data_IF_843326248855
#
_entry.id   IF_843326248855
#
_cell.length_a   1.000
_cell.length_b   1.000
_cell.length_c   1.000
_cell.angle_alpha   90.00
_cell.angle_beta   90.00
_cell.angle_gamma   90.00
#
_symmetry.space_group_name_H-M   'P 1'
#
loop_
_entity.id
_entity.type
_entity.pdbx_description
1 polymer ?
#
# COMPACT_ATOMS: atom_id res chain seq x y z
N UNK A 1 14.00 -0.42 28.12
CA UNK A 1 14.05 1.00 27.25
C UNK A 1 12.84 1.22 26.84
N UNK A 2 11.94 0.19 25.87
CA UNK A 2 10.93 0.28 25.21
C UNK A 2 10.04 0.62 26.11
N UNK A 3 9.98 -0.26 27.34
CA UNK A 3 9.16 0.09 28.60
C UNK A 3 8.79 1.48 28.95
N UNK A 4 9.91 1.84 29.71
CA UNK A 4 10.45 3.21 29.53
C UNK A 4 9.90 4.39 28.86
N UNK A 5 10.00 4.45 27.82
CA UNK A 5 9.48 4.93 26.21
C UNK A 5 8.44 5.00 25.92
N UNK A 6 7.71 4.17 26.32
CA UNK A 6 6.32 3.75 26.48
C UNK A 6 5.58 4.59 27.71
N UNK A 7 5.99 4.16 28.77
CA UNK A 7 5.45 4.76 30.10
C UNK A 7 5.88 6.13 30.25
N UNK A 8 6.98 6.52 29.01
CA UNK A 8 7.24 8.04 29.18
C UNK A 8 6.08 8.88 28.21
N UNK A 9 6.02 8.53 27.22
CA UNK A 9 5.24 8.86 25.94
C UNK A 9 3.67 8.91 26.88
N UNK A 10 3.04 7.69 27.75
CA UNK A 10 1.83 7.73 28.01
C UNK A 10 1.55 9.26 29.03
N UNK A 11 2.75 8.86 30.43
CA UNK A 11 3.40 10.14 31.29
C UNK A 11 3.01 11.16 30.76
N UNK A 12 3.46 11.55 29.30
CA UNK A 12 3.61 13.10 28.21
C UNK A 12 1.97 13.30 28.29
N UNK A 13 1.49 12.40 27.80
CA UNK A 13 0.40 12.32 26.77
C UNK A 13 -1.01 12.75 28.17
N UNK A 14 -0.94 11.89 28.89
CA UNK A 14 -1.04 12.14 30.65
C UNK A 14 -1.79 13.75 31.07
N UNK A 15 -0.12 14.22 31.71
CA UNK A 15 0.49 15.25 32.14
C UNK A 15 -0.25 16.15 31.43
N UNK A 16 -0.29 16.17 29.44
CA UNK A 16 -0.46 17.06 28.54
C UNK A 16 -2.39 17.16 28.71
N UNK A 17 -2.62 16.15 27.98
CA UNK A 17 -4.37 15.73 28.35
C UNK A 17 -4.93 16.67 30.22
N UNK A 18 -4.02 15.93 31.37
CA UNK A 18 -4.48 16.77 32.11
C UNK A 18 -3.99 18.00 32.89
N UNK A 19 -3.47 18.77 32.18
CA UNK A 19 -3.13 20.31 32.06
C UNK A 19 -4.02 21.11 31.16
N UNK A 20 -4.80 20.51 29.94
CA UNK A 20 -5.24 20.69 29.18
C UNK A 20 -7.12 21.14 29.25
N UNK A 21 -7.13 19.63 30.00
CA UNK A 21 -8.63 19.56 30.79
C UNK A 21 -9.12 20.49 31.35
N UNK A 22 -8.51 21.19 32.16
CA UNK A 22 -8.90 22.32 33.27
C UNK A 22 -9.37 24.02 32.45
N UNK A 23 -9.67 23.77 31.49
CA UNK A 23 -9.71 25.18 31.00
C UNK A 23 -9.98 25.94 29.25
N UNK A 24 -10.67 24.92 28.57
CA UNK A 24 -11.19 25.46 26.94
C UNK A 24 -11.65 23.93 26.61
N UNK A 25 -12.97 24.28 25.18
CA UNK A 25 -12.98 23.16 24.34
C UNK A 25 -11.81 23.33 23.50
N UNK A 26 -10.55 22.78 23.55
CA UNK A 26 -9.74 22.61 22.24
C UNK A 26 -9.78 21.19 22.08
N UNK A 27 -10.07 21.70 20.15
CA UNK A 27 -10.07 20.49 19.40
C UNK A 27 -9.24 19.75 19.77
N UNK A 28 -9.82 17.92 20.09
CA UNK A 28 -8.71 17.09 20.00
C UNK A 28 -7.47 16.96 19.20
N UNK A 29 -7.69 17.44 18.21
CA UNK A 29 -6.64 17.07 17.10
C UNK A 29 -5.36 18.22 17.40
N UNK A 30 -5.53 19.34 17.98
CA UNK A 30 -4.40 20.46 18.50
C UNK A 30 -3.53 19.58 19.35
N UNK A 31 -4.52 18.40 20.63
CA UNK A 31 -3.56 18.02 21.60
C UNK A 31 -2.27 17.28 20.81
N UNK A 32 -3.11 16.31 20.75
CA UNK A 32 -2.59 15.24 19.56
C UNK A 32 -1.37 15.97 18.76
N UNK A 33 -1.64 16.71 17.89
CA UNK A 33 -0.80 17.57 16.96
C UNK A 33 0.90 18.07 18.15
N UNK A 34 0.34 18.77 18.94
CA UNK A 34 1.51 18.88 20.38
C UNK A 34 1.69 17.79 21.14
N UNK A 35 1.41 16.95 21.25
CA UNK A 35 1.53 15.61 22.34
C UNK A 35 2.93 14.85 21.11
N UNK A 36 2.50 14.95 19.83
CA UNK A 36 3.36 14.05 18.74
C UNK A 36 4.42 14.91 18.20
N UNK A 37 4.60 16.29 18.31
CA UNK A 37 5.33 17.44 18.34
C UNK A 37 6.88 17.41 19.60
N UNK A 38 5.90 16.95 20.70
CA UNK A 38 6.82 16.99 21.64
C UNK A 38 7.88 15.37 21.79
N UNK A 39 7.07 14.39 21.41
CA UNK A 39 7.65 13.30 21.47
C UNK A 39 8.19 13.02 20.77
N UNK A 40 8.14 13.94 19.02
CA UNK A 40 9.12 13.93 18.08
C UNK A 40 10.69 13.89 18.32
N UNK A 41 10.81 15.64 19.12
CA UNK A 41 11.77 15.88 19.11
C UNK A 41 12.16 15.42 20.28
N UNK A 42 11.55 14.63 21.23
CA UNK A 42 12.34 13.71 22.39
C UNK A 42 13.33 12.59 21.50
N UNK A 43 12.39 11.87 20.70
CA UNK A 43 13.08 10.78 20.24
C UNK A 43 13.86 11.18 19.49
N UNK A 44 14.41 12.08 18.38
CA UNK A 44 15.06 12.57 17.33
C UNK A 44 16.36 12.63 18.63
N UNK A 45 16.51 13.60 19.80
CA UNK A 45 17.57 13.90 20.35
C UNK A 45 17.93 12.70 20.87
N UNK A 46 17.27 11.45 21.05
CA UNK A 46 18.04 10.26 20.84
C UNK A 46 18.57 9.17 19.80
N UNK A 47 18.66 9.89 19.07
CA UNK A 47 18.40 9.05 17.70
C UNK A 47 20.18 9.51 17.09
N UNK A 48 20.87 8.59 16.73
CA UNK A 48 22.22 8.60 16.06
C UNK A 48 21.82 8.73 14.52
N UNK A 49 22.76 8.99 13.58
CA UNK A 49 22.89 9.20 12.42
C UNK A 49 23.04 7.82 11.46
N UNK A 50 23.36 6.63 12.42
CA UNK A 50 23.43 5.26 11.94
C UNK A 50 22.15 4.11 11.95
N UNK A 51 21.28 4.45 12.85
CA UNK A 51 19.92 3.98 13.26
C UNK A 51 19.44 4.31 11.92
N UNK A 52 18.30 3.19 11.69
CA UNK A 52 17.09 3.23 10.50
C UNK A 52 15.96 3.16 11.49
N UNK A 53 15.04 3.84 10.28
CA UNK A 53 13.56 4.19 11.05
C UNK A 53 13.21 3.18 11.85
N UNK A 54 13.48 1.53 11.31
CA UNK A 54 12.96 0.70 12.40
C UNK A 54 13.88 0.99 13.93
N UNK A 55 15.26 1.40 14.01
CA UNK A 55 16.02 1.29 15.57
C UNK A 55 14.94 2.47 16.25
N UNK A 56 14.62 3.37 15.02
CA UNK A 56 14.19 4.35 16.02
C UNK A 56 12.45 4.87 16.01
N UNK A 57 11.66 3.86 15.18
CA UNK A 57 10.18 4.40 15.69
C UNK A 57 9.37 2.78 15.91
N UNK A 58 10.34 1.72 16.07
CA UNK A 58 10.02 0.55 16.09
C UNK A 58 8.84 0.51 17.81
N UNK A 59 7.73 0.22 17.49
CA UNK A 59 6.97 0.02 18.85
C UNK A 59 5.38 1.52 19.02
N UNK A 60 5.86 2.52 18.19
CA UNK A 60 5.31 3.26 18.37
C UNK A 60 3.81 3.21 17.86
N UNK A 61 2.73 4.07 18.40
CA UNK A 61 1.52 3.92 17.30
C UNK A 61 1.49 4.07 16.01
N UNK A 62 0.34 3.57 15.24
CA UNK A 62 0.20 3.85 14.50
C UNK A 62 -0.43 5.16 13.71
N UNK A 63 -1.35 5.70 14.33
CA UNK A 63 -1.67 7.62 14.34
C UNK A 63 0.02 8.15 14.39
N UNK A 64 0.57 7.73 15.38
CA UNK A 64 2.03 8.59 15.61
C UNK A 64 2.66 8.45 14.20
N UNK A 65 2.82 7.38 14.35
CA UNK A 65 3.69 6.62 12.64
C UNK A 65 3.09 7.62 11.42
N UNK A 66 1.70 7.80 11.17
CA UNK A 66 1.19 8.02 10.43
C UNK A 66 1.33 9.90 10.08
N UNK A 67 1.42 10.59 11.33
CA UNK A 67 1.64 12.13 11.51
C UNK A 67 2.74 12.39 11.24
N UNK A 68 4.06 11.57 11.54
CA UNK A 68 5.31 11.09 11.05
C UNK A 68 5.32 11.25 9.88
N UNK A 69 5.24 10.61 8.95
CA UNK A 69 5.46 10.40 7.57
C UNK A 69 4.28 11.75 6.62
N UNK A 70 3.73 12.61 7.53
CA UNK A 70 2.61 13.79 6.77
C UNK A 70 3.04 15.24 7.30
N UNK A 71 2.50 15.76 8.62
CA UNK A 71 2.47 16.19 9.32
C UNK A 71 3.91 16.84 10.04
N UNK A 72 4.25 15.60 10.68
CA UNK A 72 5.47 15.42 11.23
C UNK A 72 6.88 16.08 10.63
N UNK A 73 7.32 15.17 9.12
CA UNK A 73 8.07 15.67 8.09
C UNK A 73 7.78 17.12 7.47
N UNK A 74 6.55 17.68 7.47
CA UNK A 74 6.32 19.02 7.24
C UNK A 74 7.01 20.35 8.51
N UNK A 75 6.92 19.85 9.52
CA UNK A 75 7.26 20.96 10.88
C UNK A 75 8.91 20.02 11.46
N UNK A 76 9.15 19.45 11.03
CA UNK A 76 10.14 19.11 11.65
C UNK A 76 11.48 18.43 10.53
N UNK A 77 12.51 19.18 10.04
CA UNK A 77 13.52 18.64 8.89
C UNK A 77 14.15 17.93 9.59
N UNK A 78 14.52 17.55 10.29
CA UNK A 78 15.46 16.69 11.41
C UNK A 78 14.72 14.94 10.44
N UNK A 79 13.35 15.03 10.65
CA UNK A 79 12.81 13.88 10.23
C UNK A 79 12.95 13.76 8.64
N UNK A 80 13.25 14.92 7.77
CA UNK A 80 13.77 14.63 6.17
C UNK A 80 15.09 13.62 5.97
N UNK A 81 15.85 13.62 6.91
CA UNK A 81 16.65 12.97 6.78
C UNK A 81 16.41 11.33 6.93
N UNK A 82 15.57 11.13 7.87
CA UNK A 82 15.61 10.04 8.44
C UNK A 82 14.43 8.85 7.53
N UNK A 83 12.91 9.96 7.72
CA UNK A 83 11.86 9.47 7.06
C UNK A 83 12.36 9.51 5.05
N UNK A 84 11.39 8.32 4.58
CA UNK A 84 11.78 8.38 3.10
C UNK A 84 10.39 10.17 2.31
N UNK A 85 11.26 10.66 1.57
CA UNK A 85 10.88 11.67 0.69
C UNK A 85 9.65 11.41 -0.18
N UNK A 86 8.87 11.86 -0.70
CA UNK A 86 7.60 12.14 -2.10
C UNK A 86 7.75 12.74 -3.33
N UNK A 87 7.64 12.49 -4.35
CA UNK A 87 7.86 12.58 -5.55
C UNK A 87 7.24 13.84 -5.62
N UNK A 88 7.26 15.15 -6.38
CA UNK A 88 6.42 15.36 -6.71
C UNK A 88 4.85 15.55 -7.32
N UNK A 89 4.14 16.21 -6.84
CA UNK A 89 2.22 16.40 -6.86
C UNK A 89 1.97 15.71 -7.79
N UNK A 90 2.62 15.92 -9.08
CA UNK A 90 1.96 15.97 -10.85
C UNK A 90 2.71 14.33 -11.09
N UNK A 91 3.78 13.62 -10.15
CA UNK A 91 4.11 12.44 -10.17
C UNK A 91 3.47 11.49 -9.55
N UNK A 92 2.84 11.83 -8.06
CA UNK A 92 1.77 11.31 -6.90
C UNK A 92 0.61 11.49 -7.76
N UNK A 93 0.23 12.03 -8.52
CA UNK A 93 -1.49 12.18 -8.99
C UNK A 93 -1.18 11.28 -10.51
N UNK A 94 0.32 11.36 -11.07
CA UNK A 94 -0.30 10.44 -12.28
C UNK A 94 -0.30 8.77 -11.80
N UNK A 95 0.49 8.80 -10.50
CA UNK A 95 0.43 7.01 -10.45
C UNK A 95 -0.68 6.65 -9.61
N UNK A 96 -1.42 7.64 -8.98
CA UNK A 96 -2.01 6.86 -7.61
C UNK A 96 -3.31 7.95 -7.91
N UNK A 97 -3.69 9.07 -8.46
CA UNK A 97 -4.89 9.70 -8.52
C UNK A 97 -5.27 10.69 -7.55
N UNK A 98 -4.35 10.62 -6.44
CA UNK A 98 -4.17 11.57 -5.50
C UNK A 98 -2.78 12.15 -4.75
N UNK A 99 -2.89 13.57 -4.36
CA UNK A 99 -1.37 13.82 -3.78
C UNK A 99 -1.16 14.52 -2.19
N UNK A 100 -0.07 13.99 -1.62
CA UNK A 100 0.15 14.86 -0.73
C UNK A 100 -0.66 13.22 0.92
N UNK A 101 -1.41 13.89 1.32
CA UNK A 101 -1.90 13.45 2.53
C UNK A 101 -2.68 12.57 2.10
N UNK A 102 -3.36 13.03 1.22
CA UNK A 102 -4.90 12.10 0.90
C UNK A 102 -4.20 10.61 0.14
N UNK A 103 -2.83 10.58 -0.63
CA UNK A 103 -2.34 9.61 -1.50
C UNK A 103 -1.62 8.77 -0.17
N UNK A 104 -1.03 9.41 0.35
CA UNK A 104 -0.38 8.58 2.10
C UNK A 104 -1.33 8.01 2.45
N UNK A 105 -2.24 8.30 3.10
CA UNK A 105 -3.72 8.02 3.62
C UNK A 105 -4.35 6.49 3.19
N UNK A 106 -4.54 6.43 2.06
CA UNK A 106 -4.66 5.45 1.30
C UNK A 106 -3.67 4.03 1.03
N UNK A 107 -2.51 4.91 1.49
CA UNK A 107 -0.88 4.00 1.37
C UNK A 107 -1.23 3.28 2.92
N UNK A 108 -1.88 3.97 3.70
CA UNK A 108 -1.30 3.73 4.97
C UNK A 108 -2.72 2.74 5.71
N UNK A 109 -3.72 3.05 5.27
CA UNK A 109 -4.94 1.98 5.43
C UNK A 109 -4.56 0.38 4.87
N UNK A 110 -4.20 0.61 3.36
CA UNK A 110 -3.89 -0.78 2.98
C UNK A 110 -2.68 -1.24 3.51
N UNK A 111 -1.87 -0.91 3.92
CA UNK A 111 -0.78 -1.05 5.15
C UNK A 111 -1.19 -1.71 6.11
N UNK A 112 -1.95 -1.36 6.75
CA UNK A 112 -2.70 -1.76 8.22
C UNK A 112 -3.59 -2.98 7.97
N UNK A 113 -4.02 -3.13 6.67
CA UNK A 113 -4.78 -4.28 5.94
C UNK A 113 -4.07 -5.16 5.86
N UNK A 114 -3.15 -4.86 5.15
CA UNK A 114 -1.32 -6.33 5.11
C UNK A 114 -1.33 -6.68 6.01
N UNK A 115 -1.01 -5.65 7.18
CA UNK A 115 -0.41 -6.21 8.45
C UNK A 115 -1.09 -7.31 9.23
N UNK A 116 -2.32 -6.77 8.81
CA UNK A 116 -3.32 -7.10 9.76
C UNK A 116 -3.83 -8.63 9.74
N UNK A 117 -3.87 -8.61 8.46
CA UNK A 117 -4.02 -10.21 7.30
C UNK A 117 -3.01 -11.01 7.87
N UNK A 118 -1.60 -10.16 7.46
CA UNK A 118 -0.49 -11.34 7.55
C UNK A 118 -0.58 -11.80 9.06
N UNK A 119 -0.42 -11.14 10.04
CA UNK A 119 -0.55 -11.50 11.60
C UNK A 119 -1.65 -12.32 12.13
N UNK A 120 -2.62 -12.44 10.91
CA UNK A 120 -3.77 -13.20 11.35
C UNK A 120 -3.32 -14.63 10.93
N UNK A 121 -2.82 -14.63 9.81
CA UNK A 121 -2.23 -16.06 9.33
C UNK A 121 -1.04 -17.00 9.66
N UNK A 122 0.04 -16.09 9.93
CA UNK A 122 1.17 -16.44 10.20
C UNK A 122 1.63 -15.43 11.71
N UNK A 123 1.53 -14.82 12.14
CA UNK A 123 1.48 -14.22 13.77
C UNK A 123 2.29 -12.69 13.14
N UNK A 124 3.30 -12.43 14.08
CA UNK A 124 3.92 -10.97 14.25
C UNK A 124 4.84 -10.45 13.06
N UNK A 125 4.57 -9.40 12.23
CA UNK A 125 4.63 -9.78 11.09
C UNK A 125 6.68 -8.95 10.96
N UNK A 126 6.78 -8.77 12.44
CA UNK A 126 8.37 -8.30 12.25
C UNK A 126 9.08 -9.43 12.61
N UNK A 127 8.60 -10.82 12.83
CA UNK A 127 9.59 -12.11 12.69
C UNK A 127 9.50 -12.62 11.22
N UNK A 128 8.95 -11.93 10.20
CA UNK A 128 8.96 -12.05 8.61
C UNK A 128 10.26 -11.84 8.06
N UNK A 129 11.02 -12.82 7.55
CA UNK A 129 12.83 -12.38 7.04
C UNK A 129 12.66 -11.35 5.67
N UNK A 130 11.74 -11.75 4.98
CA UNK A 130 11.58 -10.53 3.86
C UNK A 130 10.42 -10.36 3.18
N UNK A 131 9.94 -9.39 3.01
CA UNK A 131 8.80 -8.45 2.67
C UNK A 131 8.71 -7.70 0.92
N UNK A 132 7.76 -7.86 0.24
CA UNK A 132 8.10 -7.47 -1.06
C UNK A 132 6.71 -6.51 -1.55
N UNK A 133 6.80 -5.39 -1.99
CA UNK A 133 5.92 -4.54 -2.58
C UNK A 133 6.27 -4.42 -4.15
N UNK A 134 4.95 -5.80 -4.48
CA UNK A 134 5.05 -5.48 -6.00
C UNK A 134 4.46 -4.91 -6.98
N UNK A 135 5.13 -4.06 -7.28
CA UNK A 135 4.70 -2.81 -8.00
C UNK A 135 4.56 -1.53 -7.17
N UNK A 136 5.37 -1.06 -6.23
CA UNK A 136 5.50 -0.54 -5.50
C UNK A 136 5.50 1.09 -5.83
N UNK A 137 5.25 1.13 -7.19
CA UNK A 137 5.28 2.60 -7.97
C UNK A 137 6.69 3.29 -7.47
N UNK A 138 6.22 4.69 -6.71
CA UNK A 138 7.15 5.23 -6.09
C UNK A 138 7.35 5.25 -4.52
N UNK A 139 7.26 4.17 -3.86
CA UNK A 139 7.34 3.55 -2.86
C UNK A 139 6.19 4.37 -1.63
N UNK A 140 4.90 4.36 -1.81
CA UNK A 140 4.20 5.19 -1.31
C UNK A 140 4.03 4.25 0.20
N UNK A 141 3.69 2.83 0.09
CA UNK A 141 3.01 1.98 0.96
C UNK A 141 4.94 1.34 1.77
N UNK A 142 5.32 1.46 1.22
CA UNK A 142 6.57 0.21 1.81
C UNK A 142 7.16 1.24 3.06
N UNK A 143 7.15 2.73 3.17
CA UNK A 143 7.34 3.83 3.78
C UNK A 143 6.70 3.28 5.29
N UNK A 144 5.23 2.42 5.10
CA UNK A 144 4.93 2.21 6.42
C UNK A 144 5.29 1.02 7.30
N UNK A 145 5.47 -0.12 6.65
CA UNK A 145 6.63 -1.51 7.34
C UNK A 145 7.37 -0.72 7.62
N UNK A 146 8.71 0.60 7.79
CA UNK A 146 9.24 0.47 7.93
C UNK A 146 9.88 0.75 10.12
N UNK A 147 8.73 0.51 10.28
CA UNK A 147 8.73 1.14 11.67
C UNK A 147 8.68 -0.88 12.33
N UNK A 148 8.11 -1.48 11.61
CA UNK A 148 7.16 -3.17 12.26
C UNK A 148 8.62 -3.77 11.79
N UNK A 149 9.30 -3.70 10.30
CA UNK A 149 10.44 -4.33 9.73
C UNK A 149 11.53 -3.64 9.38
N UNK A 150 12.51 -4.31 10.28
CA UNK A 150 13.85 -4.05 9.74
C UNK A 150 14.12 -4.25 8.15
N UNK A 151 14.55 -2.85 7.81
CA UNK A 151 14.52 -2.04 7.01
C UNK A 151 15.21 -2.49 5.81
N UNK A 152 16.67 -3.61 6.00
CA UNK A 152 16.98 -4.41 5.34
C UNK A 152 16.25 -5.68 4.83
N UNK A 153 15.47 -5.81 5.08
CA UNK A 153 14.48 -6.82 4.58
C UNK A 153 12.83 -6.61 3.75
N UNK A 154 13.21 -5.23 3.98
CA UNK A 154 11.71 -4.84 3.11
C UNK A 154 12.31 -4.36 1.21
N UNK A 155 11.43 -5.18 0.63
CA UNK A 155 11.85 -4.80 -1.02
C UNK A 155 10.88 -3.89 -1.51
N UNK A 156 11.27 -3.22 -2.39
CA UNK A 156 9.97 -3.10 -3.48
C UNK A 156 10.39 -3.29 -4.90
N UNK A 157 9.69 -3.91 -5.91
CA UNK A 157 10.09 -4.04 -7.67
C UNK A 157 8.88 -2.91 -8.18
N UNK A 158 9.65 -2.69 -9.11
CA UNK A 158 8.65 -2.16 -10.39
C UNK A 158 8.61 -2.12 -11.80
N UNK A 159 7.90 -2.42 -13.14
CA UNK A 159 9.01 -2.38 -14.11
C UNK A 159 9.50 -1.00 -14.66
N UNK A 160 8.81 0.04 -14.20
CA UNK A 160 8.94 1.43 -14.42
C UNK A 160 10.47 2.00 -14.33
N UNK A 161 11.34 2.12 -15.09
CA UNK A 161 12.53 2.32 -14.42
C UNK A 161 12.53 3.69 -13.66
N UNK A 162 11.64 5.22 -13.91
CA UNK A 162 11.70 6.18 -12.88
C UNK A 162 11.03 6.27 -12.09
N UNK A 163 10.02 5.27 -11.78
CA UNK A 163 9.93 4.95 -10.18
C UNK A 163 10.82 4.32 -9.33
N UNK A 164 11.65 3.16 -9.54
CA UNK A 164 12.75 2.94 -9.43
C UNK A 164 13.63 3.76 -8.52
N UNK A 165 13.78 4.38 -9.50
CA UNK A 165 15.07 5.86 -9.23
C UNK A 165 14.89 6.33 -8.24
N UNK A 166 13.41 7.23 -8.38
CA UNK A 166 12.59 7.89 -7.19
C UNK A 166 12.63 6.91 -5.97
N UNK A 167 12.25 6.39 -5.92
CA UNK A 167 12.23 5.15 -4.39
C UNK A 167 13.58 5.15 -4.35
N UNK A 168 14.79 5.18 -5.04
CA UNK A 168 16.39 5.07 -4.55
C UNK A 168 17.09 6.26 -4.11
N UNK A 169 16.53 7.25 -4.33
CA UNK A 169 16.74 8.74 -3.97
C UNK A 169 15.72 9.03 -3.20
N UNK A 170 14.60 8.57 -2.73
CA UNK A 170 13.71 8.83 -1.65
C UNK A 170 13.93 8.18 -0.40
N UNK A 171 14.09 6.74 -0.76
CA UNK A 171 14.52 6.02 0.39
C UNK A 171 15.42 5.22 0.23
N UNK A 172 16.98 5.61 0.93
CA UNK A 172 18.01 4.78 1.33
C UNK A 172 18.00 3.59 2.52
N UNK A 173 17.03 3.06 2.15
CA UNK A 173 16.78 2.09 3.84
C UNK A 173 16.36 0.67 3.06
N UNK A 174 15.57 0.91 2.35
CA UNK A 174 14.57 -0.37 1.63
C UNK A 174 15.72 -0.83 0.21
N UNK A 175 15.23 -1.95 -0.45
CA UNK A 175 16.09 -2.55 -1.63
C UNK A 175 14.73 -2.15 -2.54
N UNK A 176 15.43 -1.80 -3.70
CA UNK A 176 14.22 -1.53 -4.94
C UNK A 176 15.21 -1.90 -6.41
N UNK A 177 14.16 -2.75 -6.77
CA UNK A 177 14.85 -3.40 -8.29
C UNK A 177 14.08 -3.50 -8.94
N UNK A 178 14.38 -2.81 -10.06
CA UNK A 178 13.93 -2.58 -11.24
C UNK A 178 13.62 -4.04 -11.85
N UNK A 179 12.45 -4.53 -12.19
CA UNK A 179 12.24 -5.80 -13.13
C UNK A 179 11.24 -5.65 -14.34
N UNK A 180 11.26 -6.51 -15.01
CA UNK A 180 10.63 -6.94 -16.81
C UNK A 180 9.59 -6.72 -16.58
N UNK A 181 8.67 -5.97 -17.40
CA UNK A 181 6.77 -6.06 -17.80
C UNK A 181 6.19 -7.82 -17.28
N UNK A 182 7.10 -8.35 -18.12
CA UNK A 182 6.71 -9.81 -18.59
C UNK A 182 7.73 -10.81 -17.83
N UNK A 183 7.31 -11.87 -16.43
CA UNK A 183 7.98 -12.31 -16.09
C UNK A 183 8.60 -13.82 -17.11
N UNK A 184 9.78 -14.07 -16.05
CA UNK A 184 10.21 -13.98 -15.01
C UNK A 184 11.39 -12.63 -14.81
N UNK A 185 10.64 -12.79 -13.55
CA UNK A 185 11.65 -11.34 -12.79
C UNK A 185 13.04 -11.87 -11.93
N UNK A 186 14.25 -11.16 -11.89
CA UNK A 186 15.49 -11.49 -11.19
C UNK A 186 15.49 -11.93 -9.82
N UNK A 187 14.09 -11.98 -8.93
CA UNK A 187 14.22 -12.99 -7.78
C UNK A 187 14.40 -14.20 -7.74
N UNK A 188 14.87 -14.97 -6.92
CA UNK A 188 15.15 -16.15 -6.69
C UNK A 188 13.93 -16.65 -6.27
N UNK A 189 14.09 -18.28 -6.35
CA UNK A 189 12.57 -18.92 -5.74
C UNK A 189 12.46 -19.29 -4.13
N UNK A 190 11.31 -18.88 -4.15
CA UNK A 190 11.09 -18.75 -2.28
C UNK A 190 12.01 -18.06 -1.54
N UNK A 191 11.15 -16.61 -1.80
CA UNK A 191 12.26 -15.57 -1.05
C UNK A 191 12.02 -14.85 -0.18
N UNK A 192 10.43 -14.57 -0.53
CA UNK A 192 9.87 -13.92 0.35
C UNK A 192 8.91 -14.24 0.95
N UNK A 193 8.69 -14.23 2.51
CA UNK A 193 7.06 -14.66 3.26
C UNK A 193 5.88 -13.80 3.43
N UNK A 194 6.19 -12.63 2.67
CA UNK A 194 5.00 -11.85 2.01
C UNK A 194 5.27 -11.30 1.01
N UNK A 195 4.75 -11.09 0.10
CA UNK A 195 4.47 -10.28 -1.37
C UNK A 195 2.97 -9.16 -1.22
N UNK A 196 3.11 -8.12 -1.19
CA UNK A 196 2.07 -7.27 -1.36
C UNK A 196 1.62 -6.50 -2.69
N UNK A 197 0.29 -6.46 -3.40
CA UNK A 197 0.56 -5.40 -4.56
C UNK A 197 -0.66 -4.82 -4.12
N UNK A 198 -0.45 -3.50 -4.50
CA UNK A 198 -1.39 -2.43 -4.43
C UNK A 198 -2.08 -1.76 -6.03
N UNK A 199 -3.09 -2.19 -6.37
CA UNK A 199 -4.01 -1.74 -7.85
C UNK A 199 -3.45 -2.36 -8.86
N UNK A 200 -2.48 -3.52 -8.57
CA UNK A 200 -2.05 -3.64 -10.16
C UNK A 200 -2.63 -4.40 -10.36
N UNK A 201 -3.26 -5.86 -9.54
CA UNK A 201 -3.95 -6.72 -10.33
C UNK A 201 -5.62 -6.00 -10.93
N UNK A 202 -5.95 -4.96 -10.78
CA UNK A 202 -7.22 -4.09 -10.77
C UNK A 202 -6.36 -3.48 -12.34
N UNK A 203 -5.94 -4.39 -12.86
CA UNK A 203 -5.33 -3.84 -14.41
C UNK A 203 -5.13 -4.42 -15.83
N UNK A 204 -4.87 -5.74 -15.01
CA UNK A 204 -4.65 -6.51 -16.03
C UNK A 204 -5.23 -7.58 -16.59
N UNK A 205 -5.14 -7.84 -18.20
CA UNK A 205 -6.09 -8.78 -18.73
C UNK A 205 -5.65 -10.63 -18.06
N UNK A 206 -6.71 -11.41 -18.06
CA UNK A 206 -7.05 -12.82 -17.26
C UNK A 206 -5.65 -13.78 -17.91
N UNK A 207 -4.87 -13.32 -18.91
CA UNK A 207 -4.05 -14.34 -19.16
C UNK A 207 -2.71 -13.75 -18.62
N UNK A 208 -2.77 -12.91 -18.60
CA UNK A 208 -1.29 -11.92 -18.26
C UNK A 208 -1.09 -11.85 -16.42
N UNK A 209 -2.26 -11.61 -15.90
CA UNK A 209 -2.65 -12.46 -14.82
C UNK A 209 -2.17 -13.28 -14.48
N UNK A 210 -2.70 -14.67 -14.82
CA UNK A 210 -2.29 -15.67 -14.69
C UNK A 210 -0.58 -15.78 -14.92
N UNK A 211 -0.45 -15.60 -15.95
CA UNK A 211 1.28 -15.91 -15.93
C UNK A 211 2.28 -15.17 -14.64
N UNK A 212 1.33 -13.24 -13.59
CA UNK A 212 2.04 -12.77 -13.20
C UNK A 212 1.67 -13.77 -11.34
N UNK A 213 0.09 -14.52 -11.63
CA UNK A 213 0.34 -15.53 -10.19
C UNK A 213 1.00 -16.71 -10.35
N UNK A 214 1.62 -17.24 -11.59
CA UNK A 214 2.78 -18.57 -11.00
C UNK A 214 3.87 -17.33 -10.81
N UNK A 215 4.64 -16.43 -11.06
CA UNK A 215 5.73 -15.92 -10.87
C UNK A 215 5.71 -15.05 -9.48
N UNK A 216 4.33 -15.12 -8.85
CA UNK A 216 4.37 -14.26 -7.61
C UNK A 216 4.84 -16.07 -6.83
N UNK A 217 3.76 -17.34 -6.82
CA UNK A 217 3.91 -18.08 -6.68
C UNK A 217 5.24 -18.92 -6.50
N UNK A 218 6.45 -18.49 -7.60
CA UNK A 218 7.27 -19.08 -7.47
C UNK A 218 8.53 -18.42 -6.64
N UNK A 219 8.32 -17.03 -6.61
CA UNK A 219 9.12 -15.88 -5.34
C UNK A 219 8.61 -16.14 -4.39
N UNK A 220 7.57 -16.27 -3.98
CA UNK A 220 7.00 -16.71 -2.36
C UNK A 220 7.31 -17.72 -1.86
N UNK A 221 7.75 -17.91 -0.82
CA UNK A 221 8.12 -19.32 0.14
C UNK A 221 7.14 -19.92 0.16
N UNK A 222 6.91 -21.64 0.31
CA UNK A 222 5.79 -22.37 0.97
C UNK A 222 5.43 -21.97 2.16
N UNK A 223 4.17 -21.52 2.46
CA UNK A 223 3.35 -21.23 3.24
C UNK A 223 3.31 -19.78 3.72
N UNK A 224 3.86 -19.01 2.39
CA UNK A 224 3.98 -17.30 2.66
C UNK A 224 2.90 -17.09 1.66
N UNK A 225 2.14 -15.53 2.33
CA UNK A 225 1.48 -14.85 1.88
C UNK A 225 1.53 -14.00 1.20
N UNK A 226 0.05 -13.88 -0.14
CA UNK A 226 0.32 -13.12 -1.00
C UNK A 226 -0.85 -12.12 -0.93
N UNK A 227 -0.70 -11.01 -0.62
CA UNK A 227 -2.29 -9.87 -1.15
C UNK A 227 -2.20 -8.74 -1.53
N UNK A 228 -3.12 -9.00 -2.48
CA UNK A 228 -3.93 -7.89 -3.85
C UNK A 228 -4.73 -7.47 -3.49
N UNK A 229 -5.22 -6.59 -4.49
CA UNK A 229 -6.01 -5.52 -4.59
C UNK A 229 -6.94 -5.46 -5.81
N UNK A 230 -8.02 -5.43 -5.80
CA UNK A 230 -8.89 -6.00 -7.46
C UNK A 230 -10.01 -4.70 -6.90
N UNK A 231 -10.28 -3.73 -8.22
CA UNK A 231 -11.75 -3.29 -8.54
C UNK A 231 -12.95 -3.96 -7.92
N UNK A 232 -14.00 -3.21 -7.06
CA UNK A 232 -15.12 -3.95 -6.46
C UNK A 232 -16.04 -3.83 -7.67
N UNK A 233 -17.58 -4.13 -7.13
CA UNK A 233 -18.59 -4.28 -7.94
C UNK A 233 -18.50 -3.02 -8.09
N UNK A 234 -19.01 -2.28 -7.62
CA UNK A 234 -19.00 -0.63 -7.46
C UNK A 234 -18.26 0.25 -8.57
N UNK A 235 -17.66 0.05 -8.76
CA UNK A 235 -16.41 0.59 -9.95
C UNK A 235 -17.27 0.31 -10.92
N UNK A 236 -18.25 -0.84 -11.90
CA UNK A 236 -18.93 -0.43 -12.87
C UNK A 236 -20.28 0.81 -12.62
N UNK A 237 -20.17 1.54 -11.50
CA UNK A 237 -21.40 2.39 -11.61
C UNK A 237 -20.64 3.21 -11.05
N UNK A 238 -19.16 3.70 -10.79
CA UNK A 238 -18.40 4.76 -11.16
C UNK A 238 -18.01 5.06 -12.32
N UNK A 239 -17.88 4.04 -13.21
CA UNK A 239 -17.40 4.31 -14.93
C UNK A 239 -18.46 4.80 -14.98
N UNK A 240 -19.98 4.44 -14.96
CA UNK A 240 -21.32 4.62 -15.63
C UNK A 240 -21.67 6.34 -15.00
N UNK A 241 -20.89 6.44 -13.70
CA UNK A 241 -21.38 8.05 -13.39
C UNK A 241 -20.33 9.59 -13.97
N UNK A 242 -18.99 8.83 -14.28
CA UNK A 242 -18.14 9.41 -14.90
C UNK A 242 -18.18 9.82 -16.27
N UNK A 243 -19.24 8.69 -17.23
CA UNK A 243 -19.64 9.16 -18.19
C UNK A 243 -20.53 10.04 -18.41
N UNK A 244 -21.06 10.12 -17.38
CA UNK A 244 -22.51 10.86 -17.55
C UNK A 244 -22.20 12.39 -16.43
N UNK A 245 -21.14 12.38 -16.75
CA UNK A 245 -20.68 13.91 -16.24
C UNK A 245 -20.73 15.10 -17.26
N UNK A 246 -21.08 16.33 -17.44
CA UNK A 246 -20.88 17.34 -18.16
C UNK A 246 -19.69 17.71 -18.94
N UNK A 247 -18.21 17.54 -17.90
CA UNK A 247 -17.07 17.70 -18.59
C UNK A 247 -16.57 16.64 -18.27
N UNK A 248 -16.36 15.42 -18.99
CA UNK A 248 -15.46 14.39 -18.12
C UNK A 248 -13.94 14.87 -18.73
N UNK A 249 -13.62 15.50 -19.91
CA UNK A 249 -12.64 15.83 -20.29
C UNK A 249 -11.33 16.46 -18.97
N UNK A 250 -12.34 16.87 -17.98
CA UNK A 250 -11.74 17.73 -16.39
C UNK A 250 -11.33 16.96 -15.74
N UNK A 251 -11.49 15.60 -15.90
CA UNK A 251 -11.03 14.75 -14.98
C UNK A 251 -9.72 14.51 -14.58
N UNK A 252 -8.91 14.06 -13.85
CA UNK A 252 -7.59 13.42 -13.56
C UNK A 252 -7.28 12.24 -14.52
N UNK A 253 -5.96 12.30 -15.00
CA UNK A 253 -5.59 11.09 -16.10
C UNK A 253 -6.25 9.48 -15.60
N UNK A 254 -6.36 9.17 -14.29
CA UNK A 254 -6.58 8.09 -14.04
C UNK A 254 -7.78 7.85 -13.94
N UNK A 255 -8.93 8.70 -13.90
CA UNK A 255 -10.60 8.65 -13.55
C UNK A 255 -10.95 9.38 -14.99
N UNK A 256 -10.44 10.03 -15.89
CA UNK A 256 -10.35 9.80 -17.32
C UNK A 256 -10.47 8.86 -17.95
N UNK A 257 -9.12 7.93 -18.04
CA UNK A 257 -9.21 7.13 -18.50
C UNK A 257 -10.57 6.06 -18.50
N UNK A 258 -10.68 5.70 -17.01
CA UNK A 258 -12.17 5.00 -16.66
C UNK A 258 -13.36 5.42 -17.02
N UNK A 259 -13.19 6.62 -17.94
CA UNK A 259 -14.71 6.58 -18.22
C UNK A 259 -14.95 6.09 -19.11
N UNK A 260 -13.77 4.92 -20.04
CA UNK A 260 -13.98 4.69 -21.24
C UNK A 260 -14.81 2.93 -20.58
N UNK A 261 -14.10 3.12 -19.52
CA UNK A 261 -14.30 1.22 -18.74
C UNK A 261 -15.91 1.14 -18.58
N UNK A 262 -15.74 -0.30 -19.15
CA UNK A 262 -17.35 -1.05 -19.15
C UNK A 262 -18.52 -0.11 -19.30
N UNK A 263 -18.47 0.12 -20.56
CA UNK A 263 -19.43 0.76 -21.08
C UNK A 263 -21.03 0.12 -20.83
N UNK A 264 -20.74 -1.19 -21.23
CA UNK A 264 -22.34 -1.79 -20.70
C UNK A 264 -22.43 -2.46 -19.28
N UNK A 265 -22.24 -1.37 -18.87
CA UNK A 265 -22.94 -1.26 -17.15
C UNK A 265 -23.30 -2.60 -16.40
N UNK A 266 -24.60 -2.73 -17.12
CA UNK A 266 -25.58 -3.88 -16.36
C UNK A 266 -25.11 -5.54 -16.74
N UNK A 267 -24.66 -5.57 -18.08
CA UNK A 267 -23.80 -6.61 -18.77
C UNK A 267 -22.32 -7.00 -17.82
N UNK A 268 -21.57 -6.02 -16.94
CA UNK A 268 -20.46 -6.61 -16.26
C UNK A 268 -20.95 -6.09 -15.08
N UNK A 269 -22.25 -6.37 -14.68
CA UNK A 269 -22.29 -6.16 -12.95
C UNK A 269 -22.96 -7.76 -13.34
N UNK A 270 -23.70 -8.44 -14.04
CA UNK A 270 -24.10 -9.87 -14.31
C UNK A 270 -22.60 -10.88 -14.63
N UNK A 271 -21.85 -10.00 -15.19
CA UNK A 271 -20.43 -10.42 -15.65
C UNK A 271 -19.96 -11.39 -14.09
N UNK A 272 -19.70 -10.58 -13.19
CA UNK A 272 -19.07 -10.12 -11.96
C UNK A 272 -20.28 -11.11 -10.85
N UNK A 273 -21.37 -10.91 -10.93
CA UNK A 273 -22.16 -11.28 -10.00
C UNK A 273 -21.91 -13.07 -10.58
N UNK A 274 -21.80 -13.73 -12.13
CA UNK A 274 -21.57 -14.80 -12.38
C UNK A 274 -19.79 -15.15 -12.29
N UNK A 275 -19.39 -14.56 -11.49
CA UNK A 275 -18.12 -14.78 -10.60
C UNK A 275 -17.33 -15.26 -12.49
N UNK A 276 -17.53 -14.04 -13.17
CA UNK A 276 -16.25 -14.21 -14.29
C UNK A 276 -15.66 -12.77 -14.56
N UNK A 277 -14.25 -13.24 -14.54
CA UNK A 277 -12.96 -12.29 -14.79
C UNK A 277 -13.95 -11.26 -15.73
N UNK A 278 -13.56 -9.99 -15.16
CA UNK A 278 -14.26 -8.70 -15.89
C UNK A 278 -13.22 -7.87 -16.52
N UNK A 279 -12.67 -7.78 -17.17
CA UNK A 279 -11.57 -6.91 -17.86
C UNK A 279 -12.00 -5.78 -19.03
N UNK A 280 -11.42 -4.61 -19.23
CA UNK A 280 -11.81 -3.78 -20.00
C UNK A 280 -10.58 -3.09 -20.70
N UNK A 281 -9.71 -3.80 -21.85
CA UNK A 281 -8.44 -3.36 -21.84
C UNK A 281 -8.46 -1.65 -22.91
N UNK A 282 -7.95 -0.85 -22.51
CA UNK A 282 -7.47 -0.05 -22.82
C UNK A 282 -6.83 0.19 -24.46
N UNK A 283 -6.39 -0.86 -24.72
CA UNK A 283 -5.41 -1.08 -26.32
C UNK A 283 -4.32 -0.42 -26.21
N UNK A 284 -3.85 -0.15 -25.43
CA UNK A 284 -2.03 0.42 -25.78
C UNK A 284 -1.39 -0.66 -26.10
N UNK A 285 -0.75 0.31 -27.58
CA UNK A 285 0.16 -0.43 -28.16
C UNK A 285 1.21 -1.46 -27.54
N UNK A 286 1.76 -0.66 -26.15
CA UNK A 286 2.87 -1.41 -25.61
C UNK A 286 2.92 -1.70 -24.78
N UNK A 287 1.21 -1.76 -24.20
CA UNK A 287 0.64 -2.42 -22.74
C UNK A 287 -0.43 -3.14 -23.40
N UNK A 288 -0.38 -4.42 -23.96
CA UNK A 288 -1.82 -4.54 -24.53
C UNK A 288 -2.75 -5.34 -23.49
N UNK A 289 -1.94 -5.64 -22.24
CA UNK A 289 -2.95 -6.20 -21.22
C UNK A 289 -3.12 -5.51 -20.64
N UNK A 290 -3.09 -3.79 -20.44
CA UNK A 290 -3.50 -2.95 -19.56
C UNK A 290 -4.67 -2.49 -20.16
N UNK A 291 -5.76 -2.15 -18.69
CA UNK A 291 -6.76 -1.79 -18.89
C UNK A 291 -7.54 -1.42 -17.43
N UNK A 292 -8.83 -1.82 -16.80
CA UNK A 292 -9.50 -2.18 -15.70
C UNK A 292 -10.21 -3.26 -15.74
N UNK A 293 -9.88 -3.77 -14.72
CA UNK A 293 -10.18 -5.28 -14.17
C UNK A 293 -10.80 -5.19 -13.12
N UNK A 294 -12.11 -5.97 -12.74
CA UNK A 294 -12.83 -6.56 -11.39
C UNK A 294 -12.75 -7.93 -11.47
N UNK A 295 -12.02 -8.77 -10.07
CA UNK A 295 -12.02 -9.80 -10.41
C UNK A 295 -13.06 -10.40 -8.95
N UNK A 296 -14.10 -10.94 -9.08
CA UNK A 296 -14.87 -11.41 -8.56
C UNK A 296 -14.51 -13.04 -7.52
N UNK A 297 -14.75 -12.55 -5.79
CA UNK A 297 -14.35 -13.67 -5.13
C UNK A 297 -14.64 -14.91 -5.80
N UNK A 298 -15.59 -15.13 -6.47
CA UNK A 298 -15.83 -16.64 -7.25
C UNK A 298 -14.65 -16.89 -7.87
N UNK A 299 -14.00 -16.02 -8.51
CA UNK A 299 -13.28 -16.62 -9.58
C UNK A 299 -12.24 -16.74 -8.88
N UNK A 300 -11.30 -16.11 -7.81
CA UNK A 300 -10.72 -16.03 -7.30
C UNK A 300 -10.66 -18.07 -6.58
N UNK A 301 -11.77 -17.95 -5.81
CA UNK A 301 -11.85 -19.34 -5.35
C UNK A 301 -12.17 -20.58 -6.23
N UNK A 302 -12.52 -20.17 -7.45
CA UNK A 302 -12.24 -21.75 -8.31
C UNK A 302 -10.85 -21.58 -9.45
N UNK A 303 -10.50 -20.34 -9.48
CA UNK A 303 -9.07 -20.31 -10.67
C UNK A 303 -7.63 -20.11 -9.78
N UNK A 304 -7.45 -19.47 -8.72
CA UNK A 304 -6.56 -19.53 -8.13
C UNK A 304 -6.23 -20.29 -7.35
N UNK A 305 -7.39 -21.78 -7.53
CA UNK A 305 -7.15 -23.02 -5.98
C UNK A 305 -6.29 -23.74 -6.99
N UNK A 306 -6.15 -23.68 -8.05
CA UNK A 306 -5.01 -24.68 -8.73
C UNK A 306 -3.47 -24.16 -8.56
N UNK A 307 -3.54 -23.01 -7.98
CA UNK A 307 -2.09 -22.26 -7.48
C UNK A 307 -2.09 -22.04 -6.38
N UNK A 308 -2.91 -21.14 -5.84
CA UNK A 308 -2.59 -21.01 -4.06
C UNK A 308 -3.73 -21.50 -2.84
N UNK A 309 -3.78 -21.73 -2.28
CA UNK A 309 -4.31 -21.44 -1.16
C UNK A 309 -5.48 -20.03 -0.48
N UNK A 310 -6.87 -20.10 -0.74
CA UNK A 310 -7.29 -19.14 -0.80
C UNK A 310 -8.05 -19.10 0.71
N UNK A 311 -7.52 -18.06 1.19
CA UNK A 311 -7.77 -17.81 3.06
C UNK A 311 -8.70 -16.41 3.23
N UNK A 312 -8.83 -15.43 2.31
CA UNK A 312 -9.57 -14.57 2.67
C UNK A 312 -10.28 -13.70 1.43
N UNK A 313 -11.16 -13.13 1.58
CA UNK A 313 -11.74 -11.57 0.28
C UNK A 313 -11.98 -10.91 1.50
N UNK A 314 -11.73 -9.60 1.46
CA UNK A 314 -12.10 -8.18 1.98
C UNK A 314 -13.03 -7.72 0.96
N UNK A 315 -14.44 -7.34 1.33
CA UNK A 315 -15.21 -6.18 0.48
C UNK A 315 -14.91 -4.87 1.30
N UNK A 316 -13.55 -3.98 0.48
CA UNK A 316 -13.87 -2.80 1.35
C UNK A 316 -13.73 -1.35 0.23
N UNK A 317 -14.08 0.03 0.60
CA UNK A 317 -14.82 0.79 -0.20
C UNK A 317 -14.16 1.12 -1.64
N UNK A 318 -12.56 0.98 -1.42
CA UNK A 318 -12.64 1.55 -3.05
C UNK A 318 -11.95 0.42 -3.62
N UNK A 319 -11.23 -0.76 -3.11
CA UNK A 319 -10.51 -2.03 -3.88
C UNK A 319 -10.86 -3.25 -2.68
N UNK A 320 -11.49 -4.03 -3.34
CA UNK A 320 -11.44 -5.57 -2.05
C UNK A 320 -10.11 -6.20 -2.59
N UNK A 321 -10.06 -6.89 -1.35
CA UNK A 321 -8.76 -7.43 -0.73
C UNK A 321 -8.42 -8.84 -1.00
N UNK A 322 -7.32 -9.26 -1.59
CA UNK A 322 -7.87 -11.20 -1.77
C UNK A 322 -6.45 -11.17 -1.32
N UNK A 323 -6.53 -12.32 0.09
CA UNK A 323 -5.43 -13.13 0.41
C UNK A 323 -5.37 -14.29 0.21
N UNK A 324 -4.36 -14.95 0.05
CA UNK A 324 -3.81 -16.41 -0.52
C UNK A 324 -2.66 -16.91 -0.23
N UNK A 325 -2.50 -17.94 0.39
CA UNK A 325 -1.02 -18.88 0.60
C UNK A 325 -0.52 -19.69 -0.58
N UNK A 326 0.74 -19.87 -0.93
CA UNK A 326 1.39 -20.71 -1.36
C UNK A 326 1.42 -21.83 -0.58
N UNK A 327 1.12 -23.15 -0.85
CA UNK A 327 0.93 -24.03 -0.63
C UNK A 327 2.40 -24.59 -0.13
N UNK A 328 1.84 -25.61 1.30
CA UNK A 328 3.76 -25.91 1.63
C UNK A 328 4.24 -26.82 0.99
#
# INVERSE_FOLDING_TARGET
MKQLLKKYIDKTLDYAAFKLNKKHDFDESVIDNLAFRIASESILKNSTPDKTPYDIFNGISDEFWFWLNTEGVRRNSSLESILPGAPSESVQEMFTGSTGDETLREGFEYYKNVREQYEKYKGDISLADKILDFGCGWGRIIRFFMKDIQTSKIYGCDPVEDMIKICKEQNKYCNFELINTYPPNSFQDNSFDLIYSYSIFSHFSEDFHLQLLHEIKRILKPGGIYITTTRNRDFFKVCAQLRALKNPEKLDPGRGISVQSFPDTEGSLRAYDEGLYCHHSFNLENWPFWGDTAIPKKYVQDKWSGIFTYLDFLEVDLQNIIVVQKPL
#
